data_IF_466232596730
#
_entry.id   IF_466232596730
#
_cell.length_a   1.000
_cell.length_b   1.000
_cell.length_c   1.000
_cell.angle_alpha   90.00
_cell.angle_beta   90.00
_cell.angle_gamma   90.00
#
_symmetry.space_group_name_H-M   'P 1'
#
loop_
_entity.id
_entity.type
_entity.pdbx_description
1 polymer ?
#
# COMPACT_ATOMS: atom_id res chain seq x y z
N UNK A 1 12.22 7.10 0.28
CA UNK A 1 11.76 8.20 0.62
C UNK A 1 12.44 8.79 1.47
N UNK A 2 12.92 10.48 1.52
CA UNK A 2 13.54 11.49 2.39
C UNK A 2 12.93 12.33 3.13
N UNK A 3 12.67 12.61 3.74
CA UNK A 3 11.89 14.04 4.33
C UNK A 3 13.09 14.81 4.87
N UNK A 4 13.41 16.51 4.62
CA UNK A 4 14.07 17.53 4.78
C UNK A 4 13.52 18.48 4.99
N UNK A 5 14.32 19.29 6.28
CA UNK A 5 13.79 20.44 6.74
C UNK A 5 14.11 21.47 5.77
N UNK A 6 13.52 22.73 6.05
CA UNK A 6 14.20 24.09 5.27
C UNK A 6 15.06 24.20 4.57
N UNK A 7 15.85 23.73 6.39
CA UNK A 7 17.53 24.04 5.84
C UNK A 7 17.95 22.76 5.07
N UNK A 8 17.14 22.00 4.66
CA UNK A 8 17.54 20.81 3.56
C UNK A 8 18.62 19.48 4.31
N UNK A 9 18.57 19.72 6.02
CA UNK A 9 19.00 18.57 6.74
C UNK A 9 17.80 17.35 6.68
N UNK A 10 18.16 16.06 6.94
CA UNK A 10 17.96 14.99 6.93
C UNK A 10 16.89 14.84 7.94
N UNK A 11 15.71 14.81 7.98
CA UNK A 11 14.47 14.64 9.20
C UNK A 11 14.31 12.77 9.21
N UNK A 12 13.92 12.53 8.15
CA UNK A 12 13.88 11.34 8.01
C UNK A 12 14.26 10.63 6.70
N UNK A 13 15.08 9.05 6.58
CA UNK A 13 15.12 8.15 5.89
C UNK A 13 13.74 7.34 5.70
N UNK A 14 13.37 6.80 5.19
CA UNK A 14 12.71 5.79 4.71
C UNK A 14 12.63 4.91 3.46
N UNK A 15 13.15 3.64 3.59
CA UNK A 15 13.54 2.69 2.56
C UNK A 15 12.69 1.23 2.64
N UNK A 16 11.66 1.24 1.52
CA UNK A 16 11.34 0.28 0.80
C UNK A 16 11.18 -0.93 1.32
N UNK A 17 10.09 -1.11 2.07
CA UNK A 17 9.87 -2.59 2.94
C UNK A 17 9.11 -3.87 2.28
N UNK A 18 8.61 -3.72 0.72
CA UNK A 18 8.26 -4.69 0.13
C UNK A 18 8.65 -4.22 -1.23
N UNK A 19 9.29 -5.41 -1.77
CA UNK A 19 10.09 -5.17 -3.15
C UNK A 19 9.09 -5.55 -4.22
N UNK A 20 9.17 -5.02 -5.45
CA UNK A 20 8.23 -5.70 -6.77
C UNK A 20 8.83 -7.01 -6.90
N UNK A 21 7.90 -7.71 -6.30
CA UNK A 21 8.48 -9.59 -7.13
C UNK A 21 9.18 -9.45 -8.99
N UNK A 22 10.05 -9.98 -9.57
CA UNK A 22 10.25 -10.14 -10.96
C UNK A 22 11.01 -8.43 -11.27
N UNK A 23 10.51 -7.28 -10.76
CA UNK A 23 10.92 -6.26 -11.17
C UNK A 23 12.09 -5.76 -10.37
N UNK A 24 12.33 -5.79 -8.95
CA UNK A 24 13.21 -5.48 -8.18
C UNK A 24 13.86 -6.32 -7.20
N UNK A 25 13.45 -7.38 -7.33
CA UNK A 25 14.10 -8.74 -6.87
C UNK A 25 13.97 -10.26 -7.46
N UNK A 26 14.25 -11.18 -8.09
CA UNK A 26 14.15 -12.35 -8.40
C UNK A 26 13.46 -13.33 -7.43
N UNK A 27 12.53 -13.85 -7.16
CA UNK A 27 12.37 -14.55 -6.18
C UNK A 27 12.71 -15.84 -6.73
N UNK A 28 13.22 -17.18 -5.81
CA UNK A 28 13.74 -18.23 -5.91
C UNK A 28 15.24 -17.69 -6.79
N UNK A 29 15.97 -16.81 -6.53
CA UNK A 29 17.02 -16.37 -7.62
C UNK A 29 18.19 -17.84 -8.32
N UNK A 30 18.23 -18.42 -7.13
CA UNK A 30 18.94 -19.16 -7.99
C UNK A 30 18.27 -20.47 -9.04
N UNK A 31 17.29 -21.12 -8.40
CA UNK A 31 16.49 -21.60 -9.34
C UNK A 31 16.25 -21.06 -11.02
N UNK A 32 15.39 -19.66 -10.77
CA UNK A 32 15.67 -18.83 -11.95
C UNK A 32 16.76 -18.85 -12.87
N UNK A 33 17.54 -18.51 -12.18
CA UNK A 33 19.09 -17.83 -13.41
C UNK A 33 19.37 -19.50 -13.70
N UNK A 34 19.43 -20.67 -13.23
CA UNK A 34 19.59 -21.60 -14.00
C UNK A 34 18.61 -22.24 -15.15
N UNK A 35 17.46 -21.53 -15.37
CA UNK A 35 16.90 -21.39 -16.37
C UNK A 35 16.43 -20.03 -16.99
N UNK A 36 17.59 -19.45 -16.95
CA UNK A 36 17.86 -17.90 -17.97
C UNK A 36 17.12 -17.14 -17.46
N UNK A 37 16.03 -17.09 -16.76
CA UNK A 37 15.58 -15.85 -16.28
C UNK A 37 16.22 -14.77 -15.47
N UNK A 38 15.94 -13.74 -16.21
CA UNK A 38 16.78 -12.54 -15.65
C UNK A 38 15.11 -11.23 -15.27
N UNK A 39 15.90 -10.37 -14.01
CA UNK A 39 15.20 -9.00 -14.13
C UNK A 39 14.13 -8.46 -15.07
N UNK A 40 13.29 -8.14 -14.94
CA UNK A 40 12.33 -7.25 -16.00
C UNK A 40 13.49 -5.82 -16.04
N UNK A 41 13.99 -5.26 -15.08
CA UNK A 41 14.82 -3.99 -14.71
C UNK A 41 15.71 -4.26 -15.20
N UNK A 42 16.60 -2.95 -15.51
CA UNK A 42 18.27 -3.03 -15.52
C UNK A 42 19.22 -2.69 -14.29
N UNK A 43 19.69 -3.80 -14.25
CA UNK A 43 20.86 -4.02 -13.08
C UNK A 43 20.77 -5.48 -12.92
N UNK A 44 21.94 -5.67 -12.76
CA UNK A 44 22.48 -7.34 -11.97
C UNK A 44 22.17 -7.26 -10.34
N UNK A 45 22.05 -6.38 -10.08
CA UNK A 45 21.65 -6.86 -8.21
C UNK A 45 20.17 -6.75 -7.40
N UNK A 46 19.73 -7.64 -7.00
CA UNK A 46 18.28 -6.95 -6.06
C UNK A 46 18.22 -6.27 -5.23
N UNK A 47 17.84 -5.06 -5.26
CA UNK A 47 17.54 -4.02 -4.39
C UNK A 47 17.18 -4.80 -2.75
N UNK A 48 17.91 -4.56 -2.18
CA UNK A 48 17.63 -4.33 -0.41
C UNK A 48 15.85 -4.37 -0.22
N UNK A 49 15.13 -4.88 0.59
CA UNK A 49 14.36 -4.64 1.48
C UNK A 49 14.42 -4.45 3.04
N UNK A 50 13.76 -3.11 3.76
CA UNK A 50 13.76 -2.67 4.90
C UNK A 50 13.51 -4.19 5.32
N UNK A 51 13.68 -4.30 6.44
CA UNK A 51 12.86 -4.97 7.78
C UNK A 51 11.95 -4.33 8.59
N UNK A 52 11.68 -3.29 8.30
CA UNK A 52 10.93 -2.40 9.23
C UNK A 52 9.96 -1.32 8.07
N UNK A 53 8.73 -1.23 8.77
CA UNK A 53 7.78 -0.33 8.42
C UNK A 53 7.72 0.96 9.23
N UNK A 54 7.93 2.08 9.23
CA UNK A 54 8.25 3.04 10.31
C UNK A 54 6.98 4.27 9.84
N UNK A 55 6.33 4.51 11.17
CA UNK A 55 5.37 5.58 11.06
C UNK A 55 6.09 7.12 11.49
N UNK A 56 6.18 7.90 10.19
CA UNK A 56 7.01 9.02 10.36
C UNK A 56 6.62 9.79 11.09
N UNK A 57 7.22 11.14 11.83
CA UNK A 57 6.91 11.97 12.62
C UNK A 57 7.13 13.51 12.20
N UNK A 58 6.05 14.71 11.74
CA UNK A 58 6.91 15.94 11.61
C UNK A 58 6.07 16.76 12.43
N UNK A 59 6.95 17.55 13.01
CA UNK A 59 5.70 18.11 14.25
C UNK A 59 4.82 17.36 14.85
N UNK A 60 3.17 17.44 14.55
CA UNK A 60 2.39 16.76 15.27
C UNK A 60 1.72 15.72 14.41
N UNK A 61 2.24 15.80 13.13
CA UNK A 61 1.93 15.07 12.29
C UNK A 61 2.30 13.75 11.79
N UNK A 62 1.65 12.70 12.08
CA UNK A 62 2.44 11.38 11.32
C UNK A 62 1.73 10.61 10.25
N UNK A 63 2.63 10.17 9.78
CA UNK A 63 1.53 9.41 8.27
C UNK A 63 2.94 7.67 8.16
N UNK A 64 2.21 7.47 7.54
CA UNK A 64 2.78 5.67 7.15
C UNK A 64 3.47 5.98 5.77
N UNK A 65 4.82 5.71 5.12
CA UNK A 65 5.20 6.34 3.43
C UNK A 65 4.85 4.82 3.11
N UNK A 66 4.77 4.83 2.05
CA UNK A 66 4.49 3.29 1.08
C UNK A 66 4.77 3.70 -0.09
N UNK A 67 6.05 3.21 -0.79
CA UNK A 67 6.77 3.44 -2.03
C UNK A 67 6.13 2.21 -3.02
N UNK A 68 5.39 2.80 -3.78
CA UNK A 68 4.82 2.43 -5.31
C UNK A 68 3.97 1.44 -4.76
N UNK A 69 4.75 -0.20 -5.30
CA UNK A 69 4.15 -1.76 -5.05
C UNK A 69 3.47 -1.49 -3.64
N UNK A 70 4.22 -0.79 -2.53
CA UNK A 70 3.94 -1.14 -1.38
C UNK A 70 1.97 -0.83 -0.77
N UNK A 71 1.38 -0.09 -1.44
CA UNK A 71 0.03 0.57 -1.62
C UNK A 71 -0.98 -1.03 -1.84
N UNK A 72 -0.37 -2.10 -2.64
CA UNK A 72 -1.14 -3.21 -2.59
C UNK A 72 -1.55 -4.11 -1.61
N UNK A 73 -0.73 -4.04 -0.63
CA UNK A 73 -0.51 -5.38 0.49
C UNK A 73 -2.09 -4.72 1.46
N UNK A 74 -3.03 -5.41 1.38
CA UNK A 74 -4.16 -5.28 1.90
C UNK A 74 -4.48 -5.82 3.42
N UNK A 75 -4.56 -5.11 4.55
CA UNK A 75 -4.35 -5.72 5.48
C UNK A 75 -3.11 -5.43 6.44
N UNK A 76 -1.78 -5.28 5.50
CA UNK A 76 -0.40 -5.03 5.92
C UNK A 76 0.32 -3.49 6.12
N UNK A 77 -1.06 -2.85 6.16
CA UNK A 77 -0.05 -1.44 5.86
C UNK A 77 0.11 -1.01 7.21
N UNK A 78 -0.58 -1.18 8.13
CA UNK A 78 -0.32 -1.19 9.73
C UNK A 78 0.09 -1.88 10.74
N UNK A 79 1.22 -3.13 10.40
CA UNK A 79 1.14 -4.32 11.11
C UNK A 79 1.27 -3.68 12.70
N UNK A 80 1.72 -3.43 13.30
CA UNK A 80 2.06 -2.43 14.68
C UNK A 80 0.63 -1.64 15.45
N UNK A 81 -0.58 -1.60 14.83
CA UNK A 81 -1.59 -1.37 14.97
C UNK A 81 -1.39 0.70 15.53
N UNK A 82 -0.09 0.81 15.39
CA UNK A 82 0.29 2.11 15.81
C UNK A 82 -0.62 3.47 15.16
N UNK A 83 -1.08 4.26 15.86
CA UNK A 83 -1.67 5.61 15.19
C UNK A 83 -0.95 6.24 14.69
N UNK A 84 -1.86 6.78 13.58
CA UNK A 84 -1.11 7.81 12.03
C UNK A 84 -2.27 8.16 11.60
N UNK A 85 -1.99 9.80 10.90
CA UNK A 85 -3.16 10.82 10.54
C UNK A 85 -3.43 10.53 9.18
N UNK A 86 -2.37 10.11 8.09
CA UNK A 86 -2.62 9.80 6.75
C UNK A 86 -1.93 8.86 6.54
N UNK A 87 -1.48 8.26 4.90
CA UNK A 87 -0.84 6.95 4.17
C UNK A 87 -0.25 8.18 2.98
N UNK A 88 1.16 8.33 2.97
CA UNK A 88 1.77 9.11 1.90
C UNK A 88 2.30 8.15 1.22
N UNK A 89 1.69 7.48 -0.55
CA UNK A 89 1.91 6.86 -1.21
C UNK A 89 2.98 7.52 -2.08
N UNK A 90 4.14 7.28 -2.69
CA UNK A 90 4.70 7.95 -3.73
C UNK A 90 4.79 6.67 -4.90
N UNK A 91 4.54 7.17 -6.23
CA UNK A 91 5.09 6.07 -6.82
C UNK A 91 5.37 6.81 -8.14
N UNK A 92 6.40 5.45 -9.23
CA UNK A 92 6.74 5.43 -10.36
C UNK A 92 5.68 4.79 -11.42
N UNK A 93 4.51 5.44 -12.33
CA UNK A 93 3.49 4.61 -12.56
C UNK A 93 3.91 4.44 -14.06
N UNK A 94 5.27 4.90 -14.16
CA UNK A 94 5.83 5.02 -15.90
C UNK A 94 5.93 3.19 -16.29
N UNK A 95 6.57 2.41 -15.43
CA UNK A 95 6.44 1.63 -15.43
C UNK A 95 5.37 0.38 -16.41
N UNK A 96 3.77 0.76 -16.05
CA UNK A 96 2.65 0.16 -16.43
C UNK A 96 2.48 0.68 -18.15
N UNK A 97 3.25 1.84 -18.66
CA UNK A 97 3.12 2.08 -19.96
C UNK A 97 1.72 2.74 -19.72
N UNK A 98 1.20 2.53 -21.41
CA UNK A 98 -0.16 2.89 -21.76
C UNK A 98 -1.24 2.09 -21.34
N UNK A 99 -0.62 1.10 -20.64
CA UNK A 99 -1.84 -0.34 -20.24
C UNK A 99 -2.82 0.48 -19.00
N UNK A 100 -3.98 -0.39 -18.02
CA UNK A 100 -4.82 -0.06 -17.34
C UNK A 100 -3.81 0.22 -16.01
N UNK A 101 -2.79 -0.58 -15.57
CA UNK A 101 -1.88 -0.61 -14.75
C UNK A 101 -1.82 0.61 -13.60
N UNK A 102 -1.59 2.23 -14.24
CA UNK A 102 -2.06 3.23 -13.51
C UNK A 102 -3.34 3.25 -12.87
N UNK A 103 -4.44 3.06 -13.46
CA UNK A 103 -5.78 2.83 -12.86
C UNK A 103 -6.08 2.11 -12.20
N UNK A 104 -5.47 0.52 -11.79
CA UNK A 104 -5.56 -0.11 -11.21
C UNK A 104 -4.31 -0.01 -10.01
N UNK A 105 -3.38 0.65 -9.83
CA UNK A 105 -2.76 1.16 -8.85
C UNK A 105 -3.22 2.28 -8.48
N UNK A 106 -3.90 2.72 -8.54
CA UNK A 106 -5.09 4.35 -8.08
C UNK A 106 -6.16 3.63 -7.21
N UNK A 107 -6.52 2.75 -7.94
CA UNK A 107 -7.47 1.70 -7.14
C UNK A 107 -7.49 0.79 -5.74
N UNK A 108 -5.89 0.71 -6.04
CA UNK A 108 -5.17 0.39 -4.71
C UNK A 108 -5.56 1.39 -3.23
N UNK A 109 -4.69 2.56 -3.99
CA UNK A 109 -5.23 3.98 -2.74
C UNK A 109 -6.16 4.04 -2.50
N UNK A 110 -7.18 3.85 -3.14
CA UNK A 110 -8.69 3.80 -3.04
C UNK A 110 -8.89 3.14 -2.16
N UNK A 111 -8.62 1.52 -1.93
CA UNK A 111 -8.93 0.29 -1.17
C UNK A 111 -8.58 0.84 0.48
N UNK A 112 -6.88 0.97 0.22
CA UNK A 112 -6.52 1.44 1.03
C UNK A 112 -7.02 2.48 2.33
N UNK A 113 -7.17 3.45 1.33
CA UNK A 113 -8.07 4.62 2.58
C UNK A 113 -9.35 4.42 2.93
N UNK A 114 -9.64 2.81 2.19
CA UNK A 114 -11.50 2.52 3.12
C UNK A 114 -10.90 1.57 4.16
N UNK A 115 -10.20 0.78 4.01
CA UNK A 115 -9.72 -0.11 5.22
C UNK A 115 -9.38 0.44 5.76
N UNK A 116 -8.22 0.96 5.98
CA UNK A 116 -7.65 1.53 6.86
C UNK A 116 -8.28 3.01 8.01
N UNK A 117 -8.71 3.41 7.12
CA UNK A 117 -10.16 4.61 7.31
C UNK A 117 -8.94 5.67 7.42
N UNK A 118 -8.48 5.93 6.31
CA UNK A 118 -7.55 7.00 6.77
C UNK A 118 -7.33 7.56 5.08
N UNK A 119 -6.98 9.15 5.38
CA UNK A 119 -7.01 9.68 4.02
C UNK A 119 -5.44 9.05 3.61
N UNK A 120 -5.58 9.07 1.83
CA UNK A 120 -4.28 9.17 1.20
C UNK A 120 -4.06 10.20 1.09
N UNK A 121 -2.61 10.13 0.57
CA UNK A 121 -2.25 11.37 -0.41
C UNK A 121 -0.77 10.72 -1.21
N UNK A 122 -1.86 10.76 -2.39
CA UNK A 122 -0.56 9.81 -3.44
C UNK A 122 -0.41 11.06 -4.27
N UNK A 123 1.44 10.63 -4.83
CA UNK A 123 2.06 11.18 -5.58
C UNK A 123 2.69 10.47 -6.41
N UNK A 124 2.60 10.69 -7.89
CA UNK A 124 2.87 9.53 -8.83
C UNK A 124 3.66 10.19 -10.12
N UNK A 125 4.64 9.94 -10.56
CA UNK A 125 5.30 10.07 -12.09
C UNK A 125 4.53 9.17 -12.78
N UNK A 126 4.31 9.57 -13.98
CA UNK A 126 3.28 9.28 -15.17
C UNK A 126 2.10 8.28 -15.05
N UNK A 127 1.33 8.83 -13.81
CA UNK A 127 -0.10 8.25 -13.47
C UNK A 127 -1.12 9.39 -13.29
N UNK A 128 -2.25 8.93 -11.95
CA UNK A 128 -2.85 10.08 -10.90
C UNK A 128 -2.59 10.05 -9.44
N UNK A 129 -1.67 11.42 -9.57
CA UNK A 129 -1.75 11.82 -8.12
C UNK A 129 -3.04 12.31 -7.95
N UNK A 130 -3.43 11.92 -6.60
CA UNK A 130 -4.68 11.94 -5.85
C UNK A 130 -4.80 12.52 -4.38
N UNK A 131 -5.96 12.76 -4.17
CA UNK A 131 -6.23 12.95 -2.69
C UNK A 131 -7.65 12.43 -2.39
N UNK A 132 -7.14 11.35 -1.57
CA UNK A 132 -8.35 10.07 -1.22
C UNK A 132 -8.67 10.35 0.03
N UNK A 133 -9.84 10.17 0.68
CA UNK A 133 -10.56 10.35 1.73
C UNK A 133 -11.06 9.12 2.55
N UNK A 134 -11.00 9.10 3.92
CA UNK A 134 -11.85 7.54 4.19
C UNK A 134 -12.63 7.01 3.92
N UNK A 135 -13.47 7.72 2.83
CA UNK A 135 -14.57 6.74 1.92
C UNK A 135 -14.46 6.43 0.61
N UNK A 136 -13.22 6.62 0.38
CA UNK A 136 -12.44 6.10 -0.92
C UNK A 136 -13.07 6.98 -2.38
N UNK A 137 -13.47 8.24 -1.44
CA UNK A 137 -13.97 9.45 -2.48
C UNK A 137 -12.59 10.19 -3.23
N UNK A 138 -12.36 10.22 -3.95
CA UNK A 138 -11.23 10.99 -4.43
C UNK A 138 -11.64 12.14 -4.57
N UNK A 139 -11.08 13.36 -3.77
CA UNK A 139 -11.62 14.70 -3.53
C UNK A 139 -10.66 15.79 -4.21
N UNK A 140 -9.46 15.39 -4.65
CA UNK A 140 -8.60 16.15 -5.58
C UNK A 140 -7.72 15.04 -6.73
N UNK A 141 -7.21 15.21 -7.93
CA UNK A 141 -6.69 14.90 -8.44
C UNK A 141 -5.95 15.25 -9.76
N UNK A 142 -4.93 15.36 -10.13
CA UNK A 142 -4.06 15.52 -11.19
C UNK A 142 -3.35 14.33 -11.99
N UNK A 143 -3.46 14.03 -13.30
CA UNK A 143 -2.90 13.49 -14.50
C UNK A 143 -1.40 13.60 -14.96
N UNK A 144 -1.35 14.91 -15.10
CA UNK A 144 -0.50 16.08 -15.22
C UNK A 144 0.73 16.84 -14.64
N UNK A 145 1.67 17.34 -14.99
CA UNK A 145 2.58 18.19 -14.09
C UNK A 145 1.81 19.36 -13.26
N UNK A 146 1.77 19.12 -11.71
CA UNK A 146 1.32 20.55 -11.24
C UNK A 146 1.49 20.05 -9.88
N UNK A 147 0.24 20.80 -8.82
CA UNK A 147 0.37 20.51 -7.36
C UNK A 147 -1.21 20.69 -6.70
N UNK A 148 -1.19 20.55 -5.62
CA UNK A 148 -2.68 20.74 -5.27
C UNK A 148 -2.24 20.03 -3.49
N UNK A 149 -2.95 21.24 -2.53
CA UNK A 149 -2.85 21.65 -1.51
C UNK A 149 -3.95 20.66 -0.95
N UNK A 150 -3.65 20.29 0.56
CA UNK A 150 -4.31 19.43 1.18
C UNK A 150 -4.35 20.15 2.18
N UNK A 151 -5.76 20.75 2.60
CA UNK A 151 -5.62 21.36 3.41
C UNK A 151 -6.42 21.22 5.10
N UNK A 152 -7.12 19.62 4.71
CA UNK A 152 -7.99 18.96 5.85
C UNK A 152 -7.47 17.60 5.95
N UNK A 153 -7.28 17.36 6.88
CA UNK A 153 -7.13 15.62 7.18
C UNK A 153 -8.35 15.26 7.64
N UNK A 154 -8.87 14.40 7.42
CA UNK A 154 -10.34 13.56 8.16
C UNK A 154 -9.53 12.81 8.82
N UNK A 155 -10.11 12.91 10.33
CA UNK A 155 -10.09 11.71 11.62
C UNK A 155 -11.00 11.13 11.70
N UNK A 156 -10.80 9.53 11.35
CA UNK A 156 -11.90 8.71 11.49
C UNK A 156 -11.35 7.97 12.11
N UNK A 157 -12.18 7.01 12.84
CA UNK A 157 -11.36 5.85 14.02
C UNK A 157 -11.19 4.82 13.20
N UNK A 158 -10.66 4.00 13.77
CA UNK A 158 -9.93 2.61 12.93
C UNK A 158 -11.25 1.89 12.76
N UNK A 159 -11.28 1.78 11.22
CA UNK A 159 -12.04 0.49 10.79
C UNK A 159 -11.72 -0.65 11.33
N UNK A 160 -12.62 -1.28 11.36
CA UNK A 160 -13.05 -2.65 11.90
C UNK A 160 -11.83 -3.79 11.25
N UNK A 161 -11.84 -3.55 9.74
CA UNK A 161 -10.58 -3.82 8.83
C UNK A 161 -9.28 -3.92 9.25
N UNK A 162 -9.51 -2.42 9.29
CA UNK A 162 -7.73 -2.33 10.21
C UNK A 162 -7.12 -2.75 11.69
N UNK A 163 -8.20 -3.68 12.31
CA UNK A 163 -7.73 -3.93 13.28
C UNK A 163 -7.69 -5.33 13.49
N UNK A 164 -8.46 -6.24 12.07
CA UNK A 164 -8.65 -7.40 11.98
C UNK A 164 -7.66 -8.00 10.52
N UNK A 165 -7.19 -7.27 9.56
CA UNK A 165 -7.01 -7.38 8.05
C UNK A 165 -7.55 -8.54 8.18
N UNK A 166 -6.81 -9.47 7.13
CA UNK A 166 -7.64 -10.63 6.20
C UNK A 166 -7.87 -11.41 6.99
N UNK A 167 -7.52 -11.11 8.82
CA UNK A 167 -8.43 -12.70 9.68
C UNK A 167 -9.95 -12.85 9.39
N UNK A 168 -10.42 -11.64 9.09
CA UNK A 168 -12.13 -11.61 8.76
C UNK A 168 -12.22 -12.30 7.69
N UNK A 169 -11.73 -12.88 6.43
CA UNK A 169 -12.06 -13.65 5.65
C UNK A 169 -12.00 -15.11 5.99
N UNK A 170 -11.09 -15.27 6.93
CA UNK A 170 -11.13 -16.90 7.65
C UNK A 170 -11.91 -17.25 8.76
N UNK A 171 -12.75 -15.91 9.52
CA UNK A 171 -13.88 -16.21 10.42
C UNK A 171 -14.52 -16.58 8.85
N UNK A 172 -14.98 -15.78 8.27
CA UNK A 172 -16.16 -16.33 7.44
C UNK A 172 -16.12 -17.42 6.95
N UNK A 173 -14.95 -17.61 6.01
CA UNK A 173 -14.87 -19.53 5.88
C UNK A 173 -15.28 -20.17 6.97
N UNK A 174 -14.76 -20.27 8.00
CA UNK A 174 -15.06 -21.23 9.37
C UNK A 174 -16.40 -20.99 9.57
N UNK A 175 -17.25 -19.95 9.97
CA UNK A 175 -18.68 -19.50 9.98
C UNK A 175 -19.54 -20.33 8.97
N UNK A 176 -18.83 -20.59 7.38
CA UNK A 176 -19.38 -21.27 6.21
C UNK A 176 -19.00 -22.61 6.85
N UNK A 177 -18.24 -22.93 6.60
CA UNK A 177 -18.12 -24.54 6.65
C UNK A 177 -18.69 -25.09 7.90
N UNK A 178 -18.64 -24.53 8.99
CA UNK A 178 -19.62 -25.20 9.89
C UNK A 178 -20.78 -24.87 9.68
N UNK A 179 -21.14 -23.91 8.78
CA UNK A 179 -22.99 -24.23 8.74
C UNK A 179 -22.99 -25.24 7.66
N UNK A 180 -22.68 -25.66 6.57
CA UNK A 180 -22.55 -26.55 5.75
C UNK A 180 -22.66 -28.16 6.65
N UNK A 181 -21.63 -28.40 7.32
CA UNK A 181 -21.16 -29.54 8.34
C UNK A 181 -22.45 -29.46 9.11
N UNK A 182 -23.04 -28.54 9.83
CA UNK A 182 -24.27 -28.40 10.46
C UNK A 182 -25.47 -29.34 9.55
N UNK A 183 -25.95 -28.52 7.88
CA UNK A 183 -26.51 -29.27 7.34
C UNK A 183 -26.63 -30.38 6.60
N UNK A 184 -25.63 -30.74 6.45
CA UNK A 184 -25.26 -32.11 6.22
C UNK A 184 -25.44 -32.90 7.14
N UNK A 185 -25.38 -32.82 8.49
CA UNK A 185 -25.66 -33.34 9.86
C UNK A 185 -27.43 -33.95 9.89
N UNK A 186 -28.18 -32.53 9.80
CA UNK A 186 -29.45 -32.58 9.50
C UNK A 186 -30.17 -33.56 8.65
N UNK A 187 -29.41 -33.62 7.34
CA UNK A 187 -29.73 -34.44 6.22
C UNK A 187 -29.82 -36.27 5.72
N UNK A 188 -28.70 -36.11 6.77
CA UNK A 188 -28.52 -37.56 6.86
C UNK A 188 -28.86 -38.40 8.41
N UNK A 189 -30.03 -37.18 8.98
CA UNK A 189 -30.05 -38.12 10.44
C UNK A 189 -31.94 -37.54 9.79
#
# INVERSE_FOLDING_TARGET
>A
LVVLNSDTELLYKYNKNKLVPFGEFLPFENFFKRVGLKKITQGYQSFSADNKREILNIDKIKFIPLICYEIIYSGKINPNKKYYDFILNISEDGWFGKSIGPAQHLSHSIFRSIEEGKNVIRSTNNGVSAFVNPKGQIIKQISEKGYFDVNKIKRVDKTYFAEHGNKIFFYFVLIYTTFIIILKIRENR
#
